data_IF_428612055545
#
_entry.id   IF_428612055545
#
_cell.length_a   1.000
_cell.length_b   1.000
_cell.length_c   1.000
_cell.angle_alpha   90.00
_cell.angle_beta   90.00
_cell.angle_gamma   90.00
#
_symmetry.space_group_name_H-M   'P 1'
#
loop_
_entity.id
_entity.type
_entity.pdbx_description
1 polymer ?
#
# COMPACT_ATOMS: atom_id res chain seq x y z
N UNK A 1 -0.21 8.06 -5.36
CA UNK A 1 0.92 7.51 -5.46
C UNK A 1 2.10 7.36 -6.35
N UNK A 2 3.01 7.75 -7.04
CA UNK A 2 3.48 7.25 -8.37
C UNK A 2 3.66 5.97 -8.25
N UNK A 3 3.91 5.21 -6.80
CA UNK A 3 4.29 3.68 -7.05
C UNK A 3 2.67 2.59 -6.75
N UNK A 4 1.78 3.53 -7.32
CA UNK A 4 0.32 3.19 -6.97
C UNK A 4 -0.21 3.07 -8.71
N UNK A 5 0.95 3.15 -9.57
CA UNK A 5 -0.02 3.04 -11.00
C UNK A 5 1.62 2.83 -11.81
N UNK A 6 2.44 3.32 -11.60
CA UNK A 6 3.74 2.64 -12.10
C UNK A 6 4.24 1.47 -11.78
N UNK A 7 5.22 1.00 -12.82
CA UNK A 7 6.25 -0.14 -12.11
C UNK A 7 7.86 0.49 -11.31
N UNK A 8 8.17 -0.22 -11.24
CA UNK A 8 9.74 0.29 -10.73
C UNK A 8 10.74 0.83 -11.99
N UNK A 9 10.34 0.09 -12.81
CA UNK A 9 10.86 0.31 -14.11
C UNK A 9 10.86 1.95 -14.46
N UNK A 10 9.33 2.36 -14.95
CA UNK A 10 9.30 3.57 -15.14
C UNK A 10 9.08 4.42 -13.87
N UNK A 11 9.37 4.12 -12.76
CA UNK A 11 9.73 4.82 -11.75
C UNK A 11 11.30 5.13 -11.78
N UNK A 12 12.16 4.42 -11.66
CA UNK A 12 13.62 4.68 -11.92
C UNK A 12 13.88 5.59 -13.19
N UNK A 13 13.02 5.34 -14.29
CA UNK A 13 13.27 6.22 -15.79
C UNK A 13 12.61 7.34 -15.00
N UNK A 14 11.91 7.66 -14.15
CA UNK A 14 10.96 8.95 -13.60
C UNK A 14 11.54 9.70 -13.23
N UNK A 15 12.76 9.19 -12.31
CA UNK A 15 13.19 10.22 -11.37
C UNK A 15 14.57 10.16 -11.88
N UNK A 16 15.08 9.44 -13.00
CA UNK A 16 16.63 9.71 -13.49
C UNK A 16 17.72 8.83 -13.17
N UNK A 17 17.27 7.94 -12.31
CA UNK A 17 18.37 7.14 -11.60
C UNK A 17 19.00 5.93 -12.17
N UNK A 18 20.29 5.22 -12.32
CA UNK A 18 20.83 4.30 -12.67
C UNK A 18 20.24 3.42 -12.29
N UNK A 19 20.04 2.83 -11.32
CA UNK A 19 19.39 1.68 -10.64
C UNK A 19 18.06 2.17 -9.36
N UNK A 20 17.21 1.05 -9.42
CA UNK A 20 16.26 1.13 -7.97
C UNK A 20 16.04 0.51 -7.46
N UNK A 21 15.74 -0.08 -5.95
CA UNK A 21 15.24 -1.15 -5.23
C UNK A 21 14.10 -0.15 -4.39
N UNK A 22 13.14 -1.30 -3.58
CA UNK A 22 12.76 -1.01 -2.43
C UNK A 22 13.00 -1.72 -1.40
N UNK A 23 13.33 -1.43 0.01
CA UNK A 23 13.02 -2.02 0.89
C UNK A 23 12.15 -3.31 1.10
N UNK A 24 12.55 -4.45 1.35
CA UNK A 24 11.24 -5.39 1.48
C UNK A 24 10.35 -4.86 2.65
N UNK A 25 9.13 -5.38 2.60
CA UNK A 25 8.29 -5.62 3.53
C UNK A 25 8.47 -6.28 4.81
N UNK A 26 8.88 -7.55 4.63
CA UNK A 26 9.35 -8.47 5.63
C UNK A 26 11.09 -7.40 6.34
N UNK A 27 11.47 -7.36 5.98
CA UNK A 27 12.86 -6.79 6.42
C UNK A 27 12.42 -5.44 7.11
N UNK A 28 11.87 -4.49 6.36
CA UNK A 28 11.43 -3.21 7.43
C UNK A 28 10.41 -3.65 8.97
N UNK A 29 9.63 -5.04 8.39
CA UNK A 29 9.23 -5.13 9.96
C UNK A 29 10.26 -5.89 11.10
N UNK A 30 11.15 -6.87 10.59
CA UNK A 30 11.94 -6.98 11.00
C UNK A 30 12.74 -5.97 11.99
N UNK A 31 12.83 -4.87 11.20
CA UNK A 31 14.27 -3.60 11.98
C UNK A 31 13.60 -3.21 12.63
N UNK A 32 12.07 -2.84 12.86
CA UNK A 32 11.05 -2.47 13.94
C UNK A 32 11.96 -2.82 14.74
N UNK A 33 10.85 -1.71 16.21
CA UNK A 33 11.19 -2.11 17.61
C UNK A 33 10.39 -3.09 18.11
N UNK A 34 9.10 -3.65 17.43
CA UNK A 34 8.10 -4.24 18.00
C UNK A 34 8.01 -5.38 16.79
N UNK A 35 7.07 -6.02 17.64
CA UNK A 35 6.75 -7.40 16.72
C UNK A 35 6.01 -6.73 15.24
N UNK A 36 6.22 -7.60 13.97
CA UNK A 36 5.58 -7.27 12.53
C UNK A 36 3.95 -6.79 12.90
N UNK A 37 3.20 -7.61 13.60
CA UNK A 37 1.65 -7.38 13.68
C UNK A 37 1.55 -6.65 14.75
N UNK A 38 2.27 -5.64 15.40
CA UNK A 38 1.76 -4.46 16.20
C UNK A 38 1.82 -3.24 14.98
N UNK A 39 2.25 -3.63 13.90
CA UNK A 39 2.29 -2.29 12.65
C UNK A 39 1.29 -2.28 11.57
N UNK A 40 0.58 -1.41 10.91
CA UNK A 40 -0.33 -1.48 10.35
C UNK A 40 0.57 -1.34 8.71
N UNK A 41 -0.02 -2.35 7.73
CA UNK A 41 1.29 -2.28 6.47
C UNK A 41 0.06 -1.93 5.37
N UNK A 42 -1.00 -1.64 5.63
CA UNK A 42 -1.91 -0.83 4.39
C UNK A 42 -1.51 -0.09 3.69
N UNK A 43 -0.75 0.44 3.27
CA UNK A 43 -0.24 1.31 2.64
C UNK A 43 0.38 0.23 1.76
N UNK A 44 1.11 -0.73 1.81
CA UNK A 44 1.94 -1.27 1.38
C UNK A 44 1.02 -2.58 0.28
N UNK A 45 -0.22 -3.39 1.57
CA UNK A 45 -0.88 -4.80 0.92
C UNK A 45 -2.32 -4.46 1.20
N UNK A 46 -2.52 -3.49 1.19
CA UNK A 46 -4.51 -2.97 1.07
C UNK A 46 -5.56 -3.53 1.96
N UNK A 47 -4.47 -3.93 3.01
CA UNK A 47 -5.03 -4.62 3.93
C UNK A 47 -5.23 -3.73 5.50
N UNK A 48 -6.18 -3.19 5.17
CA UNK A 48 -6.21 -2.67 6.59
C UNK A 48 -7.11 -3.09 7.28
N UNK A 49 -6.55 -3.09 8.89
CA UNK A 49 -6.79 -3.61 10.00
C UNK A 49 -8.16 -3.33 10.72
N UNK A 50 -8.77 -2.13 9.87
CA UNK A 50 -9.71 -1.57 10.43
C UNK A 50 -11.13 -2.33 9.57
N UNK A 51 -12.17 -2.69 10.10
CA UNK A 51 -13.54 -2.98 9.23
C UNK A 51 -14.25 -1.63 8.76
N UNK A 52 -15.37 -1.90 7.66
CA UNK A 52 -16.14 -0.75 7.63
C UNK A 52 -17.29 -0.91 8.57
N UNK A 53 -17.78 0.28 9.19
CA UNK A 53 -18.93 0.48 9.83
C UNK A 53 -20.16 0.17 8.96
N UNK A 54 -21.56 -0.30 9.16
CA UNK A 54 -22.64 -0.82 8.29
C UNK A 54 -22.74 0.69 7.61
N UNK A 55 -22.76 1.76 8.13
CA UNK A 55 -23.50 2.93 7.48
C UNK A 55 -22.12 3.31 6.27
N UNK A 56 -20.98 2.65 5.89
CA UNK A 56 -19.93 3.11 4.95
C UNK A 56 -20.13 1.99 4.26
N UNK A 57 -20.20 0.92 4.45
CA UNK A 57 -20.64 -0.55 3.76
C UNK A 57 -22.18 -0.18 2.65
N UNK A 58 -22.81 0.70 3.15
CA UNK A 58 -24.28 0.89 2.68
C UNK A 58 -23.70 2.17 1.16
N UNK A 59 -22.22 2.49 1.73
CA UNK A 59 -22.23 3.74 0.79
C UNK A 59 -21.56 3.27 -0.66
N UNK A 60 -20.77 2.09 -0.26
CA UNK A 60 -20.17 1.41 -1.23
C UNK A 60 -20.76 1.39 -2.37
N UNK A 61 -21.87 1.22 -2.36
CA UNK A 61 -23.17 0.58 -3.47
C UNK A 61 -23.00 2.08 -4.53
N UNK A 62 -22.70 3.31 -4.00
CA UNK A 62 -22.50 4.44 -4.79
C UNK A 62 -21.61 4.79 -6.08
N UNK A 63 -20.89 3.59 -5.68
CA UNK A 63 -19.86 3.25 -6.53
C UNK A 63 -19.50 2.43 -7.47
N UNK A 64 -20.40 1.13 -7.19
CA UNK A 64 -20.40 0.07 -8.02
C UNK A 64 -20.73 -0.01 -9.45
N UNK A 65 -21.93 1.18 -9.78
CA UNK A 65 -22.07 1.42 -11.08
C UNK A 65 -20.98 2.44 -12.17
N UNK A 66 -19.99 2.46 -11.79
CA UNK A 66 -19.08 3.39 -11.90
C UNK A 66 -17.82 2.58 -12.53
N UNK A 67 -17.67 1.46 -12.48
CA UNK A 67 -16.62 0.39 -12.74
C UNK A 67 -17.14 -0.29 -13.95
#
# INVERSE_FOLDING_TARGET
>A
LIASDHSIEEIRKYITADSLAYLSLDGMLKSAPRTPDQYCTACFTERYPISFTRAEELQLGLFETAR
#
